data_IF_443557244116
#
_entry.id   IF_443557244116
#
_cell.length_a   1.000
_cell.length_b   1.000
_cell.length_c   1.000
_cell.angle_alpha   90.00
_cell.angle_beta   90.00
_cell.angle_gamma   90.00
#
_symmetry.space_group_name_H-M   'P 1'
#
loop_
_entity.id
_entity.type
_entity.pdbx_description
1 polymer ?
#
# COMPACT_ATOMS: atom_id res chain seq x y z
N UNK A 1 -30.09 -39.94 -38.75
CA UNK A 1 -31.62 -39.40 -38.38
C UNK A 1 -32.80 -40.28 -38.32
N UNK A 2 -32.67 -41.46 -38.42
CA UNK A 2 -33.69 -42.46 -38.58
C UNK A 2 -34.40 -43.26 -37.75
N UNK A 3 -34.11 -43.20 -36.51
CA UNK A 3 -34.55 -44.04 -35.67
C UNK A 3 -35.07 -43.49 -34.45
N UNK A 4 -35.51 -42.60 -34.33
CA UNK A 4 -36.36 -41.61 -33.44
C UNK A 4 -37.69 -41.06 -33.76
N UNK A 5 -38.32 -41.87 -34.92
CA UNK A 5 -39.75 -41.94 -36.02
C UNK A 5 -40.46 -43.26 -35.05
N UNK A 6 -39.69 -43.74 -34.93
CA UNK A 6 -40.28 -45.48 -34.57
C UNK A 6 -40.73 -45.70 -33.04
N UNK A 7 -40.36 -44.55 -32.25
CA UNK A 7 -40.60 -44.33 -30.54
C UNK A 7 -41.97 -44.09 -30.32
N UNK A 8 -42.16 -44.55 -28.66
CA UNK A 8 -43.63 -44.47 -28.31
C UNK A 8 -43.22 -42.83 -28.20
N UNK A 9 -44.38 -42.06 -28.38
CA UNK A 9 -44.54 -41.08 -27.95
C UNK A 9 -43.89 -40.52 -26.24
N UNK A 10 -44.29 -41.21 -25.34
CA UNK A 10 -43.83 -40.85 -24.19
C UNK A 10 -42.22 -40.91 -24.13
N UNK A 11 -41.47 -42.14 -24.92
CA UNK A 11 -40.06 -41.92 -24.70
C UNK A 11 -39.62 -40.89 -25.44
N UNK A 12 -40.22 -40.05 -26.44
CA UNK A 12 -39.65 -39.03 -27.19
C UNK A 12 -39.22 -37.80 -26.16
N UNK A 13 -40.88 -37.54 -25.32
CA UNK A 13 -41.06 -36.86 -24.68
C UNK A 13 -39.76 -36.63 -23.54
N UNK A 14 -39.55 -37.78 -22.47
CA UNK A 14 -38.34 -38.23 -22.03
C UNK A 14 -36.98 -37.73 -22.28
N UNK A 15 -36.68 -38.33 -23.53
CA UNK A 15 -35.22 -37.69 -24.50
C UNK A 15 -35.18 -36.44 -24.41
N UNK A 16 -36.28 -34.97 -24.82
CA UNK A 16 -35.95 -34.35 -25.25
C UNK A 16 -35.95 -33.43 -23.84
N UNK A 17 -36.48 -34.22 -22.50
CA UNK A 17 -36.53 -33.34 -21.22
C UNK A 17 -35.33 -33.71 -20.41
N UNK A 18 -34.49 -34.71 -21.34
CA UNK A 18 -33.35 -35.26 -20.29
C UNK A 18 -32.12 -34.49 -21.26
N UNK A 19 -32.20 -34.23 -22.68
CA UNK A 19 -31.75 -33.25 -23.46
C UNK A 19 -31.25 -31.54 -22.70
N UNK A 20 -32.57 -31.61 -22.59
CA UNK A 20 -32.82 -30.14 -21.55
C UNK A 20 -32.18 -29.91 -20.76
N UNK A 21 -32.73 -30.88 -19.45
CA UNK A 21 -32.21 -31.55 -18.40
C UNK A 21 -30.34 -31.21 -18.50
N UNK A 22 -29.88 -31.76 -19.24
CA UNK A 22 -28.50 -31.70 -19.26
C UNK A 22 -27.55 -30.85 -19.89
N UNK A 23 -28.60 -29.50 -20.51
CA UNK A 23 -27.99 -28.46 -20.90
C UNK A 23 -27.95 -27.40 -19.84
N UNK A 24 -28.94 -27.52 -19.13
CA UNK A 24 -29.40 -26.66 -17.74
C UNK A 24 -28.51 -27.24 -16.86
N UNK A 25 -28.15 -28.57 -16.63
CA UNK A 25 -26.39 -28.65 -15.34
C UNK A 25 -25.62 -27.99 -16.54
N UNK A 26 -24.97 -28.32 -17.57
CA UNK A 26 -24.13 -27.59 -18.66
C UNK A 26 -24.08 -26.06 -18.36
N UNK A 27 -24.89 -25.65 -18.19
CA UNK A 27 -24.46 -23.99 -18.02
C UNK A 27 -24.66 -23.54 -16.60
N UNK A 28 -25.08 -24.91 -15.66
CA UNK A 28 -25.30 -24.33 -14.35
C UNK A 28 -23.48 -24.68 -13.50
N UNK A 29 -22.98 -25.43 -14.10
CA UNK A 29 -21.36 -25.88 -14.59
C UNK A 29 -20.42 -24.63 -14.67
N UNK A 30 -20.59 -24.63 -16.21
CA UNK A 30 -20.01 -23.12 -16.91
C UNK A 30 -20.56 -22.23 -15.68
N UNK A 31 -21.45 -21.39 -15.13
CA UNK A 31 -21.55 -20.27 -14.76
C UNK A 31 -20.95 -20.61 -13.03
N UNK A 32 -20.43 -21.70 -12.99
CA UNK A 32 -20.02 -21.73 -11.62
C UNK A 32 -18.76 -21.15 -12.08
N UNK A 33 -18.04 -22.27 -12.78
CA UNK A 33 -16.97 -21.80 -13.34
C UNK A 33 -16.20 -20.51 -13.35
N UNK A 34 -17.03 -19.71 -14.04
CA UNK A 34 -17.22 -18.21 -14.39
C UNK A 34 -17.07 -17.14 -13.30
N UNK A 35 -17.80 -17.66 -12.26
CA UNK A 35 -17.90 -17.15 -10.92
C UNK A 35 -16.77 -16.91 -10.43
N UNK A 36 -16.38 -18.53 -9.91
CA UNK A 36 -15.50 -18.88 -9.24
C UNK A 36 -13.82 -17.89 -9.81
N UNK A 37 -14.01 -18.14 -11.33
CA UNK A 37 -12.66 -16.72 -11.71
C UNK A 37 -12.92 -15.80 -11.22
N UNK A 38 -13.63 -14.98 -11.70
CA UNK A 38 -14.19 -14.05 -11.36
C UNK A 38 -13.50 -13.36 -10.02
N UNK A 39 -13.85 -14.12 -8.71
CA UNK A 39 -13.78 -14.19 -7.27
C UNK A 39 -12.32 -14.01 -7.67
N UNK A 40 -11.60 -15.24 -7.84
CA UNK A 40 -10.39 -15.32 -7.46
C UNK A 40 -9.68 -13.10 -8.20
N UNK A 41 -10.34 -13.06 -9.65
CA UNK A 41 -10.08 -12.30 -10.18
C UNK A 41 -10.29 -10.70 -9.29
N UNK A 42 -10.97 -10.51 -8.58
CA UNK A 42 -11.38 -9.53 -7.55
C UNK A 42 -10.57 -9.89 -6.18
N UNK A 43 -10.65 -11.31 -5.74
CA UNK A 43 -9.98 -10.81 -4.74
C UNK A 43 -8.11 -10.61 -4.76
N UNK A 44 -7.54 -10.88 -5.90
CA UNK A 44 -6.68 -10.75 -6.20
C UNK A 44 -6.26 -9.04 -6.24
N UNK A 45 -7.13 -8.15 -7.21
CA UNK A 45 -7.12 -6.89 -7.34
C UNK A 45 -7.42 -6.66 -5.90
N UNK A 46 -8.21 -6.95 -5.09
CA UNK A 46 -8.36 -6.53 -3.86
C UNK A 46 -7.30 -6.38 -2.55
N UNK A 47 -6.53 -7.64 -2.30
CA UNK A 47 -5.22 -7.60 -1.72
C UNK A 47 -3.95 -7.54 -2.09
N UNK A 48 -3.50 -7.65 -3.57
CA UNK A 48 -2.31 -7.30 -3.82
C UNK A 48 -2.41 -6.06 -4.84
N UNK A 49 -3.49 -5.50 -4.78
CA UNK A 49 -3.05 -4.42 -5.50
C UNK A 49 -3.90 -2.94 -4.32
N UNK A 50 -5.03 -3.15 -4.18
CA UNK A 50 -5.70 -1.82 -4.00
C UNK A 50 -5.05 -1.94 -2.33
N UNK A 51 -5.06 -2.94 -1.22
CA UNK A 51 -4.62 -2.29 0.15
C UNK A 51 -3.47 -2.42 -0.11
N UNK A 52 -2.16 -2.56 -0.65
CA UNK A 52 -0.61 -1.85 -1.01
C UNK A 52 -0.50 -1.31 -1.28
N UNK A 53 -1.75 -0.32 -2.50
CA UNK A 53 -1.57 0.73 -2.91
C UNK A 53 -1.67 1.93 -1.74
N UNK A 54 -3.08 1.36 -1.27
CA UNK A 54 -3.35 2.40 0.23
C UNK A 54 -2.07 2.73 1.11
N UNK A 55 -1.76 1.44 1.69
CA UNK A 55 -0.69 1.61 2.65
C UNK A 55 0.54 2.63 1.96
N UNK A 56 0.90 2.47 0.92
CA UNK A 56 1.96 3.17 0.28
C UNK A 56 1.53 4.87 0.23
N UNK A 57 -0.10 4.92 -0.14
CA UNK A 57 -0.31 6.34 0.48
C UNK A 57 -0.89 6.75 1.91
N UNK A 58 -0.70 6.26 2.84
CA UNK A 58 -0.54 6.58 4.29
C UNK A 58 1.05 6.58 4.63
N UNK A 59 1.66 5.56 3.86
CA UNK A 59 3.21 5.97 4.12
C UNK A 59 3.70 7.43 3.86
N UNK A 60 2.74 7.53 2.23
CA UNK A 60 3.22 8.90 1.79
C UNK A 60 2.54 10.06 2.70
N UNK A 61 1.95 9.90 3.43
CA UNK A 61 1.17 10.98 4.48
C UNK A 61 1.71 11.26 5.55
N UNK A 62 2.48 9.84 6.21
CA UNK A 62 3.54 10.19 7.39
C UNK A 62 5.34 10.99 6.58
N UNK A 63 5.62 10.65 5.81
CA UNK A 63 6.29 11.77 5.34
C UNK A 63 6.45 12.62 5.38
N UNK A 64 4.85 13.48 5.01
CA UNK A 64 4.67 14.70 5.03
C UNK A 64 4.64 15.39 6.50
N UNK A 65 3.86 14.30 7.50
CA UNK A 65 4.07 14.55 8.48
C UNK A 65 5.11 14.77 9.47
N UNK A 66 5.91 13.99 9.12
CA UNK A 66 7.10 13.76 9.81
C UNK A 66 8.31 15.25 9.33
N UNK A 67 8.00 15.71 8.13
CA UNK A 67 8.38 17.26 7.92
C UNK A 67 8.08 18.06 8.63
N UNK A 68 6.56 18.22 8.85
CA UNK A 68 6.25 18.99 10.12
C UNK A 68 6.98 18.67 11.48
N UNK A 69 7.06 18.00 11.97
CA UNK A 69 7.30 17.37 12.82
C UNK A 69 8.57 17.67 13.35
N UNK A 70 9.94 17.49 12.22
CA UNK A 70 11.62 18.52 12.15
C UNK A 70 11.38 19.92 12.69
N UNK A 71 10.40 20.41 12.09
CA UNK A 71 10.05 22.00 11.98
C UNK A 71 10.01 22.20 13.25
N UNK A 72 9.34 21.53 13.88
CA UNK A 72 8.63 21.66 15.20
C UNK A 72 10.01 21.30 15.89
N UNK A 73 10.77 20.48 15.85
CA UNK A 73 11.70 19.98 16.46
C UNK A 73 13.03 20.44 16.66
N UNK A 74 13.23 21.43 15.49
CA UNK A 74 13.90 22.58 15.20
C UNK A 74 13.78 23.69 16.37
N UNK A 75 12.62 24.23 16.56
CA UNK A 75 11.92 25.30 16.88
C UNK A 75 12.15 24.98 18.65
N UNK A 76 11.05 24.02 19.23
CA UNK A 76 10.78 23.62 20.32
C UNK A 76 11.96 22.44 21.11
N UNK A 77 12.52 23.08 21.71
CA UNK A 77 13.57 22.62 22.11
C UNK A 77 12.99 20.95 23.36
N UNK A 78 11.93 21.34 24.14
CA UNK A 78 11.41 20.91 25.25
C UNK A 78 10.60 19.63 25.05
N UNK A 79 10.02 20.02 23.38
CA UNK A 79 9.16 18.82 23.02
C UNK A 79 9.78 17.92 21.81
N UNK A 80 11.36 18.06 22.01
CA UNK A 80 12.07 17.11 21.52
C UNK A 80 12.18 15.62 21.81
N UNK A 81 12.46 15.40 23.02
CA UNK A 81 11.96 13.79 23.40
C UNK A 81 10.51 13.48 22.66
N UNK A 82 9.09 13.97 22.68
CA UNK A 82 7.74 13.69 22.12
C UNK A 82 8.23 13.36 20.82
N UNK A 83 8.33 14.64 20.16
CA UNK A 83 8.63 14.90 18.67
C UNK A 83 10.06 13.82 17.95
N UNK A 84 10.62 13.19 18.78
CA UNK A 84 11.81 12.10 18.13
C UNK A 84 11.13 10.73 18.14
N UNK A 85 10.53 10.45 19.35
CA UNK A 85 9.33 9.23 19.29
C UNK A 85 8.25 9.09 18.37
N UNK A 86 7.61 10.03 18.15
CA UNK A 86 6.69 10.09 16.44
C UNK A 86 7.49 10.45 15.11
N UNK A 87 8.69 10.69 15.24
CA UNK A 87 9.67 10.71 13.91
C UNK A 87 10.09 9.05 14.00
N UNK A 88 10.83 8.53 14.86
CA UNK A 88 11.15 7.28 14.63
C UNK A 88 9.62 6.31 14.14
N UNK A 89 9.16 6.27 15.18
CA UNK A 89 7.44 5.49 15.08
C UNK A 89 6.73 5.86 13.68
N UNK A 90 6.79 6.87 12.85
CA UNK A 90 6.93 7.52 11.40
C UNK A 90 7.50 6.74 10.62
N UNK A 91 8.93 6.91 10.82
CA UNK A 91 9.73 6.10 9.83
C UNK A 91 10.06 4.72 10.19
N UNK A 92 9.63 4.17 11.48
CA UNK A 92 9.38 2.25 11.92
C UNK A 92 7.92 2.10 10.78
N UNK A 93 7.42 2.89 10.84
CA UNK A 93 5.60 2.63 10.40
C UNK A 93 6.32 2.34 8.49
N UNK A 94 6.60 3.11 7.72
CA UNK A 94 6.97 3.51 6.19
C UNK A 94 8.13 2.13 6.19
N UNK A 95 8.82 1.65 6.95
CA UNK A 95 9.47 0.65 6.64
C UNK A 95 8.91 -0.56 6.65
N UNK A 96 7.90 -0.67 7.53
CA UNK A 96 6.97 -1.65 7.77
C UNK A 96 6.16 -1.95 6.39
N UNK A 97 5.45 -1.05 5.53
CA UNK A 97 4.20 -0.79 4.86
C UNK A 97 5.25 -1.33 3.44
N UNK A 98 6.50 -0.88 3.51
CA UNK A 98 7.42 -0.67 2.24
C UNK A 98 7.77 -2.22 2.30
N UNK A 99 8.22 -3.21 3.44
CA UNK A 99 8.73 -4.26 3.79
C UNK A 99 7.32 -5.37 3.30
N UNK A 100 5.88 -4.76 3.70
CA UNK A 100 5.08 -5.69 3.31
C UNK A 100 4.76 -5.69 2.11
N UNK A 101 4.92 -4.52 1.22
CA UNK A 101 4.75 -4.10 -0.04
C UNK A 101 5.50 -4.78 -1.27
N UNK A 102 6.71 -5.20 -0.56
CA UNK A 102 8.41 -6.18 -1.64
C UNK A 102 7.49 -7.22 -1.31
N UNK A 103 7.17 -8.03 -0.49
CA UNK A 103 6.35 -9.03 -0.35
C UNK A 103 5.13 -9.81 -1.35
N UNK A 104 4.89 -8.45 -1.98
CA UNK A 104 4.08 -8.98 -3.26
C UNK A 104 4.39 -9.23 -4.06
N UNK A 105 3.61 -10.37 -5.16
CA UNK A 105 4.18 -10.83 -6.11
C UNK A 105 4.19 -9.61 -7.20
N UNK A 106 5.32 -8.86 -7.25
CA UNK A 106 5.66 -7.63 -8.40
C UNK A 106 5.86 -8.10 -9.88
N UNK A 107 5.48 -7.40 -10.57
CA UNK A 107 6.15 -7.92 -12.11
C UNK A 107 7.83 -7.49 -12.25
N UNK A 108 8.33 -7.27 -13.04
CA UNK A 108 9.87 -6.75 -13.17
C UNK A 108 9.88 -5.14 -13.46
N UNK A 109 8.78 -4.40 -13.91
CA UNK A 109 9.02 -3.28 -14.39
C UNK A 109 8.40 -2.62 -12.59
N UNK A 110 7.62 -3.01 -11.92
CA UNK A 110 7.10 -2.50 -10.42
C UNK A 110 8.62 -2.69 -9.58
N UNK A 111 9.31 -3.93 -9.72
CA UNK A 111 10.31 -4.33 -9.03
C UNK A 111 11.05 -3.32 -8.98
N UNK A 112 11.52 -2.82 -10.28
CA UNK A 112 12.41 -1.56 -10.60
C UNK A 112 12.31 -0.50 -10.01
N UNK A 113 11.16 -0.08 -10.22
CA UNK A 113 10.38 1.09 -9.78
C UNK A 113 10.60 1.31 -8.16
N UNK A 114 10.08 -0.22 -7.37
CA UNK A 114 10.47 -0.36 -6.32
C UNK A 114 11.53 -0.28 -5.51
N UNK A 115 12.77 -0.48 -5.98
CA UNK A 115 13.76 -0.16 -6.31
C UNK A 115 14.67 1.08 -5.71
N UNK A 116 14.11 1.77 -6.83
CA UNK A 116 14.35 3.40 -7.10
C UNK A 116 13.41 3.99 -5.98
N UNK A 117 12.55 3.74 -5.12
CA UNK A 117 11.45 3.83 -3.93
C UNK A 117 12.57 3.95 -2.75
N UNK A 118 13.01 2.56 -2.89
CA UNK A 118 13.96 1.65 -1.96
C UNK A 118 15.21 2.90 -1.22
N UNK A 119 15.69 3.18 -2.34
CA UNK A 119 16.73 4.17 -2.56
C UNK A 119 16.71 5.15 -2.39
N UNK A 120 15.27 6.27 -2.62
CA UNK A 120 14.98 7.12 -2.08
C UNK A 120 14.79 7.25 -0.80
N UNK A 121 14.24 6.47 -0.16
CA UNK A 121 14.02 6.20 1.06
C UNK A 121 14.83 6.49 2.05
N UNK A 122 16.01 5.45 2.18
CA UNK A 122 16.77 5.46 2.71
C UNK A 122 17.88 6.67 2.62
N UNK A 123 17.45 7.41 1.62
CA UNK A 123 18.48 8.94 1.49
C UNK A 123 17.65 9.98 1.94
N UNK A 124 16.13 9.54 2.48
CA UNK A 124 15.53 10.48 3.20
C UNK A 124 15.62 10.30 4.85
N UNK A 125 15.55 8.79 4.91
CA UNK A 125 15.96 9.03 6.31
C UNK A 125 17.13 9.41 7.12
N UNK A 126 18.46 8.96 6.06
CA UNK A 126 19.57 10.00 6.58
C UNK A 126 19.14 11.43 6.16
N UNK A 127 18.78 11.75 5.48
CA UNK A 127 18.30 13.50 6.00
C UNK A 127 17.98 13.63 6.78
N UNK A 128 16.64 13.12 7.62
CA UNK A 128 16.15 13.32 8.97
C UNK A 128 16.94 12.73 9.89
N UNK A 129 18.07 12.10 9.62
CA UNK A 129 19.00 12.02 10.99
C UNK A 129 19.97 13.27 11.09
N UNK A 130 20.26 13.67 9.93
CA UNK A 130 20.71 15.02 9.92
C UNK A 130 20.04 16.65 10.34
N UNK A 131 18.95 16.35 9.95
CA UNK A 131 18.38 17.44 10.49
C UNK A 131 18.39 17.29 12.18
N UNK A 132 17.83 16.02 12.94
CA UNK A 132 17.73 15.66 14.12
C UNK A 132 19.18 16.07 14.83
N UNK A 133 20.01 15.81 14.23
CA UNK A 133 21.49 15.95 14.91
C UNK A 133 21.97 17.64 14.71
N UNK A 134 21.52 17.92 13.71
CA UNK A 134 21.73 19.69 13.52
C UNK A 134 21.03 20.60 14.07
N UNK A 135 19.28 19.95 14.19
CA UNK A 135 19.20 20.62 15.28
C UNK A 135 19.45 20.29 16.94
N UNK A 136 19.26 19.62 17.26
CA UNK A 136 20.22 19.37 18.66
C UNK A 136 21.54 19.44 18.63
N UNK A 137 22.80 19.91 18.10
CA UNK A 137 23.76 20.68 18.02
C UNK A 137 23.42 21.89 18.28
N UNK A 138 22.53 22.52 17.35
CA UNK A 138 22.70 24.17 17.71
C UNK A 138 21.48 24.31 18.41
N UNK A 139 21.17 23.61 19.56
CA UNK A 139 20.72 23.94 20.84
C UNK A 139 21.55 23.54 21.85
N UNK A 140 22.83 23.02 21.31
CA UNK A 140 23.75 22.75 22.83
C UNK A 140 24.57 24.42 22.65
N UNK A 141 24.58 25.00 21.22
CA UNK A 141 24.87 26.52 21.20
C UNK A 141 24.01 27.79 22.05
N UNK A 142 23.51 27.17 22.24
CA UNK A 142 22.27 28.29 22.75
C UNK A 142 22.85 29.33 23.70
N UNK A 143 23.97 29.83 23.37
CA UNK A 143 25.29 31.09 23.63
C UNK A 143 24.65 31.99 22.02
N UNK A 144 24.72 30.90 21.44
CA UNK A 144 25.11 31.53 19.66
C UNK A 144 23.96 32.24 19.17
N UNK A 145 22.43 31.85 19.58
CA UNK A 145 21.27 31.90 19.14
C UNK A 145 20.75 33.23 19.57
N UNK A 146 21.28 33.50 20.88
CA UNK A 146 20.95 34.62 21.94
C UNK A 146 22.07 36.01 21.62
N UNK A 147 22.93 35.50 21.13
CA UNK A 147 24.14 36.46 21.04
C UNK A 147 23.52 36.95 19.43
N UNK A 148 23.09 36.17 18.31
CA UNK A 148 22.95 36.90 17.03
C UNK A 148 21.46 37.73 17.09
N UNK A 149 20.55 37.28 18.06
CA UNK A 149 19.53 38.29 17.92
C UNK A 149 19.47 39.69 19.06
N UNK A 150 20.68 39.57 19.94
CA UNK A 150 21.52 41.01 20.24
C UNK A 150 21.75 41.78 19.59
N UNK A 151 22.56 41.52 18.65
CA UNK A 151 23.28 42.19 17.48
C UNK A 151 22.85 42.32 16.47
N UNK A 152 21.77 41.60 15.93
CA UNK A 152 20.68 42.42 14.62
C UNK A 152 19.35 42.93 15.08
N UNK A 153 19.23 43.42 16.04
CA UNK A 153 17.94 44.05 16.70
C UNK A 153 18.15 45.74 16.44
N UNK A 154 18.19 46.53 15.85
CA UNK A 154 18.08 47.82 15.79
C UNK A 154 18.89 48.73 16.27
N UNK A 155 20.00 48.89 15.11
CA UNK A 155 19.85 50.61 14.65
C UNK A 155 19.97 50.59 13.35
#
# INVERSE_FOLDING_TARGET
MSQIQHMRVGTQLTVSFLVLAVAIIGLGVYTFIAVQSIDSGVNTIYSERLIPIHDLGDANAIVHKTSGWLHEYALYPDERPRLKTEIDAGLAGIDAELTSFAALPLTPEQQALFAAVQASWKTYQQAVQQIIQDATAGAATGEAISASLRTGGFE
#
